data_IF_699319849358
#
_entry.id   IF_699319849358
#
_cell.length_a   1.000
_cell.length_b   1.000
_cell.length_c   1.000
_cell.angle_alpha   90.00
_cell.angle_beta   90.00
_cell.angle_gamma   90.00
#
_symmetry.space_group_name_H-M   'P 1'
#
loop_
_entity.id
_entity.type
_entity.pdbx_description
1 polymer ?
#
# COMPACT_ATOMS: atom_id res chain seq x y z
N UNK A 1 -72.36 -96.37 79.40
CA UNK A 1 -73.35 -94.44 79.50
C UNK A 1 -72.59 -93.29 79.82
N UNK A 2 -71.68 -93.35 80.80
CA UNK A 2 -71.02 -92.27 80.72
C UNK A 2 -69.64 -91.95 80.15
N UNK A 3 -68.78 -93.07 80.03
CA UNK A 3 -67.58 -93.24 79.18
C UNK A 3 -68.04 -92.92 77.68
N UNK A 4 -68.91 -93.39 77.12
CA UNK A 4 -69.22 -93.11 75.40
C UNK A 4 -69.40 -91.91 75.28
N UNK A 5 -70.51 -91.27 76.28
CA UNK A 5 -70.67 -89.74 75.88
C UNK A 5 -69.15 -88.86 76.18
N UNK A 6 -68.24 -88.96 76.79
CA UNK A 6 -67.67 -88.46 77.49
C UNK A 6 -66.37 -88.73 75.95
N UNK A 7 -66.32 -90.30 75.62
CA UNK A 7 -65.49 -89.97 74.33
C UNK A 7 -66.20 -89.45 73.17
N UNK A 8 -67.49 -89.26 72.91
CA UNK A 8 -67.98 -88.32 71.95
C UNK A 8 -67.82 -86.96 72.21
N UNK A 9 -67.79 -86.39 73.40
CA UNK A 9 -67.49 -84.83 73.58
C UNK A 9 -66.15 -84.45 73.13
N UNK A 10 -64.95 -86.01 73.74
CA UNK A 10 -63.83 -85.70 73.27
C UNK A 10 -63.83 -85.26 71.87
N UNK A 11 -64.20 -86.39 71.13
CA UNK A 11 -63.97 -86.47 69.55
C UNK A 11 -64.71 -85.33 68.82
N UNK A 12 -66.03 -84.85 69.40
CA UNK A 12 -66.25 -83.43 68.86
C UNK A 12 -65.47 -82.28 69.79
N UNK A 13 -64.80 -82.04 70.35
CA UNK A 13 -63.56 -80.96 70.92
C UNK A 13 -62.50 -81.08 70.15
N UNK A 14 -61.69 -82.28 69.61
CA UNK A 14 -60.43 -82.88 68.97
C UNK A 14 -60.99 -82.20 67.34
N UNK A 15 -62.02 -82.53 66.72
CA UNK A 15 -62.48 -82.22 65.52
C UNK A 15 -62.70 -80.63 65.59
N UNK A 16 -63.24 -79.97 66.44
CA UNK A 16 -62.99 -78.16 66.61
C UNK A 16 -61.90 -77.49 66.62
N UNK A 17 -60.66 -78.51 67.63
CA UNK A 17 -59.52 -78.20 67.65
C UNK A 17 -59.16 -77.83 66.93
N UNK A 18 -58.80 -79.22 65.63
CA UNK A 18 -58.16 -79.57 63.74
C UNK A 18 -59.20 -78.62 63.18
N UNK A 19 -59.77 -78.35 62.99
CA UNK A 19 -60.41 -76.80 62.65
C UNK A 19 -60.15 -75.74 62.68
N UNK A 20 -60.18 -75.41 64.22
CA UNK A 20 -59.42 -74.34 64.31
C UNK A 20 -58.11 -74.55 64.38
N UNK A 21 -57.25 -75.28 64.24
CA UNK A 21 -55.74 -74.91 63.92
C UNK A 21 -55.33 -74.94 62.57
N UNK A 22 -56.29 -75.67 61.98
CA UNK A 22 -56.56 -75.72 60.41
C UNK A 22 -56.93 -73.94 59.97
N UNK A 23 -57.78 -73.08 60.40
CA UNK A 23 -58.12 -71.83 60.05
C UNK A 23 -56.91 -71.07 60.73
N UNK A 24 -56.39 -70.96 61.86
CA UNK A 24 -55.05 -70.61 62.49
C UNK A 24 -54.08 -70.56 61.22
N UNK A 25 -53.57 -71.57 60.98
CA UNK A 25 -52.78 -72.10 59.71
C UNK A 25 -52.81 -71.23 58.50
N UNK A 26 -54.31 -71.04 57.95
CA UNK A 26 -54.76 -70.11 56.83
C UNK A 26 -54.52 -68.70 57.02
N UNK A 27 -54.97 -68.47 58.78
CA UNK A 27 -55.12 -66.94 58.94
C UNK A 27 -53.69 -66.78 59.38
N UNK A 28 -52.32 -67.47 59.76
CA UNK A 28 -51.06 -67.09 59.08
C UNK A 28 -50.28 -66.96 58.10
N UNK A 29 -50.71 -67.61 56.86
CA UNK A 29 -50.79 -67.67 55.97
C UNK A 29 -51.06 -66.47 55.25
N UNK A 30 -52.01 -65.79 55.17
CA UNK A 30 -53.00 -64.64 55.01
C UNK A 30 -52.19 -63.43 54.97
N UNK A 31 -52.15 -63.35 56.46
CA UNK A 31 -51.16 -62.56 57.34
C UNK A 31 -50.03 -62.21 56.56
N UNK A 32 -48.92 -63.57 56.24
CA UNK A 32 -47.16 -63.16 56.14
C UNK A 32 -47.55 -63.17 54.03
N UNK A 33 -48.71 -63.57 53.67
CA UNK A 33 -48.80 -63.00 52.25
C UNK A 33 -49.62 -61.28 52.00
N UNK A 34 -50.20 -60.92 53.22
CA UNK A 34 -50.24 -59.13 53.20
C UNK A 34 -49.19 -59.12 53.54
N UNK A 35 -48.23 -59.15 54.84
CA UNK A 35 -46.91 -58.46 54.77
C UNK A 35 -45.98 -58.11 53.28
N UNK A 36 -46.05 -59.50 53.15
CA UNK A 36 -45.31 -59.23 51.66
C UNK A 36 -45.76 -58.17 50.55
N UNK A 37 -47.21 -58.48 50.47
CA UNK A 37 -47.85 -57.54 49.31
C UNK A 37 -47.53 -55.58 49.69
N UNK A 38 -47.85 -55.19 51.57
CA UNK A 38 -47.69 -54.42 51.87
C UNK A 38 -45.97 -53.95 51.57
N UNK A 39 -45.21 -54.89 51.79
CA UNK A 39 -43.68 -54.46 51.31
C UNK A 39 -43.48 -54.16 50.10
N UNK A 40 -43.68 -54.86 48.79
CA UNK A 40 -44.02 -54.59 48.00
C UNK A 40 -44.45 -53.55 47.35
N UNK A 41 -45.30 -52.93 47.88
CA UNK A 41 -46.57 -52.15 47.52
C UNK A 41 -45.49 -50.50 48.36
N UNK A 42 -44.62 -50.90 49.05
CA UNK A 42 -43.78 -50.08 49.51
C UNK A 42 -43.03 -49.70 48.56
N UNK A 43 -42.33 -50.98 48.33
CA UNK A 43 -40.83 -50.41 47.53
C UNK A 43 -42.02 -49.58 45.97
N UNK A 44 -42.91 -50.51 45.55
CA UNK A 44 -43.33 -49.76 44.65
C UNK A 44 -43.70 -47.88 44.14
N UNK A 45 -44.35 -47.82 45.45
CA UNK A 45 -44.82 -45.88 45.97
C UNK A 45 -43.19 -45.69 45.61
N UNK A 46 -42.54 -45.79 46.41
CA UNK A 46 -41.21 -45.26 46.80
C UNK A 46 -40.36 -45.16 45.24
N UNK A 47 -40.35 -46.44 44.06
CA UNK A 47 -39.93 -46.13 42.58
C UNK A 47 -40.91 -45.42 42.18
N UNK A 48 -42.13 -45.28 42.37
CA UNK A 48 -43.11 -44.39 41.22
C UNK A 48 -42.76 -43.23 41.76
N UNK A 49 -42.72 -42.21 43.16
CA UNK A 49 -42.18 -41.52 43.88
C UNK A 49 -40.91 -40.91 43.30
N UNK A 50 -40.08 -41.82 42.82
CA UNK A 50 -38.88 -41.32 41.74
C UNK A 50 -39.31 -40.99 40.30
N UNK A 51 -39.34 -41.76 40.30
CA UNK A 51 -40.05 -41.74 38.62
C UNK A 51 -40.44 -39.94 38.02
N UNK A 52 -41.42 -39.58 39.06
CA UNK A 52 -41.62 -37.92 38.72
C UNK A 52 -40.51 -37.16 38.78
N UNK A 53 -39.83 -37.29 39.79
CA UNK A 53 -38.37 -36.59 39.96
C UNK A 53 -37.63 -36.65 38.68
N UNK A 54 -37.23 -38.08 38.11
CA UNK A 54 -36.59 -38.22 36.57
C UNK A 54 -37.19 -37.75 35.57
N UNK A 55 -38.57 -37.82 35.47
CA UNK A 55 -39.67 -37.15 34.72
C UNK A 55 -39.02 -35.61 34.32
N UNK A 56 -39.23 -34.82 35.72
CA UNK A 56 -39.10 -33.29 36.07
C UNK A 56 -37.47 -32.83 35.29
N UNK A 57 -36.34 -33.90 35.82
CA UNK A 57 -35.39 -33.52 35.37
C UNK A 57 -35.07 -33.81 33.56
N UNK A 58 -35.50 -34.69 33.45
CA UNK A 58 -35.76 -35.06 31.71
C UNK A 58 -36.34 -33.65 31.14
N UNK A 59 -37.43 -33.03 31.78
CA UNK A 59 -37.86 -32.09 31.09
C UNK A 59 -36.50 -30.54 31.28
N UNK A 60 -36.10 -31.06 32.13
CA UNK A 60 -35.20 -29.57 32.36
C UNK A 60 -34.46 -29.74 31.46
N UNK A 61 -33.55 -30.78 31.54
CA UNK A 61 -32.48 -31.43 30.84
C UNK A 61 -32.61 -31.04 29.07
N UNK A 62 -33.94 -31.76 28.69
CA UNK A 62 -34.46 -31.61 27.33
C UNK A 62 -34.53 -29.44 27.13
N UNK A 63 -34.78 -28.90 28.08
CA UNK A 63 -35.29 -27.40 27.70
C UNK A 63 -33.31 -26.80 27.77
N UNK A 64 -32.78 -27.28 28.30
CA UNK A 64 -31.62 -26.95 28.14
C UNK A 64 -30.49 -26.95 27.16
N UNK A 65 -30.87 -28.49 27.00
CA UNK A 65 -30.32 -28.71 25.48
C UNK A 65 -30.99 -28.12 24.18
N UNK A 66 -32.18 -27.60 23.93
CA UNK A 66 -33.08 -26.70 22.93
C UNK A 66 -32.17 -25.27 23.27
N UNK A 67 -32.03 -24.71 24.51
CA UNK A 67 -31.29 -23.48 24.91
C UNK A 67 -30.04 -23.57 24.21
N UNK A 68 -29.39 -24.49 24.77
CA UNK A 68 -27.34 -24.67 23.96
C UNK A 68 -27.87 -24.79 22.38
N UNK A 69 -28.77 -25.42 21.62
CA UNK A 69 -28.75 -25.43 20.58
C UNK A 69 -28.97 -24.52 19.83
N UNK A 70 -29.93 -23.48 20.38
CA UNK A 70 -30.27 -21.78 19.85
C UNK A 70 -28.67 -20.83 20.28
N UNK A 71 -28.55 -21.15 21.18
CA UNK A 71 -26.90 -20.53 21.47
C UNK A 71 -25.90 -21.23 20.18
N UNK A 72 -25.69 -22.18 20.17
CA UNK A 72 -24.62 -22.59 19.17
C UNK A 72 -25.35 -21.73 17.74
N UNK A 73 -26.57 -21.72 17.21
CA UNK A 73 -26.69 -21.47 15.91
C UNK A 73 -26.44 -19.63 15.82
N UNK A 74 -26.70 -18.97 17.42
CA UNK A 74 -26.66 -17.39 17.13
C UNK A 74 -25.05 -17.69 17.08
N UNK A 75 -24.45 -18.25 17.76
CA UNK A 75 -22.81 -18.05 17.47
C UNK A 75 -22.08 -18.03 16.50
N UNK A 76 -22.40 -19.44 15.60
CA UNK A 76 -22.35 -19.58 14.38
C UNK A 76 -22.42 -18.41 13.46
N UNK A 77 -23.77 -17.66 13.45
CA UNK A 77 -24.21 -16.58 12.63
C UNK A 77 -23.06 -15.63 13.06
N UNK A 78 -23.21 -15.29 14.27
CA UNK A 78 -22.06 -13.84 14.60
C UNK A 78 -20.57 -14.50 14.29
N UNK A 79 -20.38 -15.23 14.21
CA UNK A 79 -18.40 -15.71 13.63
C UNK A 79 -18.73 -15.79 12.36
N UNK A 80 -20.03 -15.63 11.78
CA UNK A 80 -20.32 -15.58 9.98
C UNK A 80 -19.95 -13.92 9.89
N UNK A 81 -20.56 -12.99 10.76
CA UNK A 81 -20.59 -11.74 10.58
C UNK A 81 -19.65 -11.12 10.77
N UNK A 82 -18.83 -11.47 11.87
CA UNK A 82 -17.56 -10.80 12.09
C UNK A 82 -16.63 -11.30 10.93
N UNK A 83 -16.52 -12.57 10.08
CA UNK A 83 -15.35 -12.72 9.57
C UNK A 83 -15.71 -12.21 8.17
N UNK A 84 -17.27 -11.74 7.69
CA UNK A 84 -17.58 -11.05 6.68
C UNK A 84 -17.47 -9.17 6.86
N UNK A 85 -17.79 -8.94 8.40
CA UNK A 85 -17.12 -7.83 8.50
C UNK A 85 -15.59 -7.66 8.09
N UNK A 86 -14.56 -8.18 9.04
CA UNK A 86 -13.44 -7.74 8.62
C UNK A 86 -12.87 -7.99 7.36
N UNK A 87 -13.52 -9.10 6.73
CA UNK A 87 -13.29 -9.04 5.47
C UNK A 87 -13.40 -7.89 5.02
N UNK A 88 -14.49 -7.19 4.84
CA UNK A 88 -15.11 -5.82 4.21
C UNK A 88 -13.65 -4.58 4.57
N UNK A 89 -13.31 -4.79 6.32
CA UNK A 89 -12.59 -3.79 7.13
C UNK A 89 -11.35 -3.76 6.19
N UNK A 90 -11.06 -4.89 6.17
CA UNK A 90 -9.64 -5.08 5.07
C UNK A 90 -9.61 -4.53 3.51
N UNK A 91 -10.69 -4.76 2.65
CA UNK A 91 -10.77 -4.47 1.80
C UNK A 91 -11.18 -2.49 1.69
N UNK A 92 -11.97 -2.28 2.72
CA UNK A 92 -11.26 -0.61 2.68
C UNK A 92 -10.06 -0.08 3.49
N UNK A 93 -9.29 -1.19 3.85
CA UNK A 93 -8.10 -0.13 4.45
C UNK A 93 -6.82 -0.28 2.76
N UNK A 94 -7.13 -1.26 2.14
CA UNK A 94 -6.52 -1.25 1.38
C UNK A 94 -6.96 -0.21 -0.06
N UNK A 95 -8.27 -0.15 -0.04
CA UNK A 95 -8.74 1.26 -0.77
C UNK A 95 -8.24 2.39 0.02
N UNK A 96 -8.60 2.69 0.64
CA UNK A 96 -7.84 4.00 1.60
C UNK A 96 -6.71 4.44 1.46
N UNK A 97 -5.19 3.23 1.61
CA UNK A 97 -4.35 3.47 1.20
C UNK A 97 -3.96 3.53 -0.29
N UNK A 98 -4.60 3.12 -1.08
CA UNK A 98 -4.43 3.60 -2.31
C UNK A 98 -5.00 4.69 -2.87
N UNK A 99 -6.36 5.11 -1.95
CA UNK A 99 -6.72 6.60 -1.97
C UNK A 99 -5.14 7.91 -1.31
N UNK A 100 -5.07 7.78 -0.57
CA UNK A 100 -3.91 8.35 0.21
C UNK A 100 -2.74 8.85 -1.07
N UNK A 101 -2.20 7.24 -1.44
CA UNK A 101 -1.60 6.96 -2.48
C UNK A 101 -1.31 8.07 -3.54
N UNK A 102 -3.13 7.75 -4.63
CA UNK A 102 -3.50 8.79 -5.55
C UNK A 102 -3.41 10.05 -5.34
N UNK A 103 -4.12 11.00 -4.42
CA UNK A 103 -3.85 12.18 -3.60
C UNK A 103 -2.48 12.49 -3.42
N UNK A 104 -1.28 11.97 -3.31
CA UNK A 104 -0.32 12.49 -3.25
C UNK A 104 0.31 12.61 -4.72
N UNK A 105 0.21 11.45 -5.17
CA UNK A 105 0.53 11.34 -7.04
C UNK A 105 -0.53 12.51 -7.66
N UNK A 106 -2.05 12.94 -7.40
CA UNK A 106 -2.31 14.44 -7.68
C UNK A 106 -1.34 15.41 -7.52
N UNK A 107 -1.63 15.77 -6.32
CA UNK A 107 -0.61 16.99 -6.07
C UNK A 107 0.85 17.34 -6.65
N UNK A 108 1.31 16.03 -7.01
CA UNK A 108 2.58 16.27 -7.20
C UNK A 108 2.55 16.32 -8.79
N UNK A 109 1.38 15.96 -9.33
CA UNK A 109 1.11 16.26 -11.12
C UNK A 109 0.05 17.56 -11.23
N UNK A 110 0.15 18.07 -10.62
CA UNK A 110 -0.42 19.81 -10.39
C UNK A 110 0.37 20.18 -10.06
N UNK A 111 1.47 20.32 -9.36
CA UNK A 111 2.72 20.84 -8.99
C UNK A 111 3.38 21.32 -10.06
N UNK A 112 3.72 19.87 -10.87
CA UNK A 112 4.42 19.85 -11.82
C UNK A 112 3.75 20.48 -13.10
N UNK A 113 2.48 20.45 -13.18
CA UNK A 113 1.59 21.42 -14.52
C UNK A 113 1.68 22.72 -13.82
N UNK A 114 1.71 23.14 -12.99
CA UNK A 114 2.01 25.03 -12.45
C UNK A 114 3.39 25.10 -13.54
N UNK A 115 4.62 24.02 -13.00
CA UNK A 115 5.30 24.65 -13.34
C UNK A 115 5.95 24.84 -15.01
N UNK A 116 5.18 23.56 -15.48
CA UNK A 116 5.10 23.89 -16.94
C UNK A 116 4.64 24.58 -17.58
N UNK A 117 3.17 25.34 -16.90
CA UNK A 117 2.52 26.53 -17.46
C UNK A 117 3.33 27.45 -17.09
N UNK A 118 3.90 27.11 -16.04
CA UNK A 118 4.63 28.83 -15.86
C UNK A 118 5.94 29.17 -16.92
N UNK A 119 6.78 28.34 -17.09
CA UNK A 119 7.40 28.06 -17.93
C UNK A 119 6.96 28.14 -19.12
N UNK A 120 5.94 27.68 -19.76
CA UNK A 120 5.32 28.07 -21.00
C UNK A 120 5.19 29.69 -21.22
N UNK A 121 4.32 29.94 -20.30
CA UNK A 121 4.38 31.26 -19.84
C UNK A 121 5.47 32.63 -19.94
N UNK A 122 6.39 32.03 -19.42
CA UNK A 122 8.18 32.95 -19.37
C UNK A 122 8.69 33.27 -20.69
N UNK A 123 8.27 31.61 -21.34
CA UNK A 123 8.42 31.53 -22.99
C UNK A 123 7.88 31.95 -24.33
N UNK A 124 6.51 31.85 -23.82
CA UNK A 124 5.42 32.38 -24.73
C UNK A 124 5.37 33.83 -24.75
N UNK A 125 5.16 34.24 -26.04
CA UNK A 125 4.93 36.29 -26.11
C UNK A 125 3.30 36.16 -25.13
N UNK A 126 3.24 37.22 -24.65
CA UNK A 126 2.24 37.54 -23.36
C UNK A 126 1.33 37.61 -24.16
N UNK A 127 0.52 37.64 -25.23
CA UNK A 127 -1.19 37.42 -25.58
C UNK A 127 -1.11 36.00 -26.65
N UNK A 128 -0.10 34.93 -26.05
CA UNK A 128 -0.56 33.49 -26.78
C UNK A 128 -0.87 33.09 -26.10
N UNK A 129 -1.85 31.93 -26.22
CA UNK A 129 -1.94 30.82 -25.33
C UNK A 129 -0.93 29.74 -25.04
N UNK A 130 -1.17 29.99 -23.53
CA UNK A 130 0.12 28.84 -23.73
C UNK A 130 0.15 27.21 -23.63
N UNK A 131 0.12 26.84 -24.88
CA UNK A 131 0.10 24.92 -25.00
C UNK A 131 0.98 24.68 -25.00
N UNK A 132 1.14 23.24 -25.05
CA UNK A 132 2.43 22.11 -25.46
C UNK A 132 2.77 22.57 -26.71
N UNK A 133 2.05 22.87 -27.66
CA UNK A 133 2.53 23.23 -29.04
C UNK A 133 3.29 24.32 -29.48
N UNK A 134 2.87 25.04 -28.23
CA UNK A 134 2.88 26.84 -28.92
C UNK A 134 4.58 26.98 -28.18
N UNK A 135 5.11 26.02 -26.84
CA UNK A 135 6.09 26.37 -26.22
C UNK A 135 7.47 24.89 -27.55
N UNK A 136 6.45 24.00 -27.70
CA UNK A 136 7.93 23.28 -28.45
C UNK A 136 8.13 23.91 -29.82
N UNK A 137 7.18 25.04 -31.19
CA UNK A 137 7.44 25.80 -31.37
C UNK A 137 8.59 26.38 -31.22
N UNK A 138 8.12 27.36 -29.89
CA UNK A 138 9.17 28.33 -28.88
C UNK A 138 10.69 27.36 -29.27
N UNK A 139 10.62 26.33 -28.25
CA UNK A 139 12.10 25.60 -28.60
C UNK A 139 12.76 25.27 -29.57
N UNK A 140 11.82 25.13 -30.66
CA UNK A 140 12.49 25.01 -32.56
C UNK A 140 12.87 25.88 -32.87
N UNK A 141 12.61 27.28 -32.87
CA UNK A 141 12.91 28.61 -33.04
C UNK A 141 14.13 28.91 -32.19
N UNK A 142 14.06 28.70 -31.14
CA UNK A 142 15.68 29.36 -30.43
C UNK A 142 16.31 28.52 -30.80
N UNK A 143 16.34 27.21 -31.32
CA UNK A 143 17.50 26.16 -31.57
C UNK A 143 17.79 26.49 -33.24
N UNK A 144 16.67 27.07 -33.91
CA UNK A 144 17.16 27.30 -35.45
C UNK A 144 17.90 28.69 -35.14
N UNK A 145 17.95 29.61 -34.22
CA UNK A 145 18.11 30.81 -33.99
C UNK A 145 20.13 30.36 -33.64
N UNK A 146 19.98 29.46 -32.86
CA UNK A 146 21.00 29.13 -32.28
C UNK A 146 22.07 28.56 -33.07
N UNK A 147 21.65 27.60 -34.06
CA UNK A 147 22.20 27.69 -35.40
C UNK A 147 22.98 28.63 -36.26
N UNK A 148 21.79 29.64 -36.35
CA UNK A 148 22.62 30.68 -37.03
C UNK A 148 23.66 31.43 -36.69
N UNK A 149 23.21 31.79 -34.92
CA UNK A 149 24.49 32.50 -34.64
C UNK A 149 26.04 31.49 -35.03
N UNK A 150 25.68 30.45 -34.54
CA UNK A 150 27.26 29.35 -34.44
C UNK A 150 27.65 29.58 -35.76
N UNK A 151 26.80 29.44 -36.49
CA UNK A 151 27.91 29.45 -38.04
C UNK A 151 28.15 31.52 -38.14
N UNK A 152 27.23 32.15 -37.99
CA UNK A 152 27.99 33.29 -38.08
C UNK A 152 29.11 33.78 -37.09
N UNK A 153 28.89 32.92 -35.89
CA UNK A 153 29.94 32.86 -34.76
C UNK A 153 31.60 32.31 -35.79
N UNK A 154 30.98 31.27 -36.56
CA UNK A 154 32.48 30.86 -36.74
C UNK A 154 32.29 31.55 -38.47
N UNK A 155 31.97 32.38 -39.12
CA UNK A 155 32.12 33.13 -40.27
C UNK A 155 33.20 34.05 -39.93
N UNK A 156 32.57 34.97 -38.49
CA UNK A 156 33.39 36.19 -38.28
C UNK A 156 34.43 35.91 -37.82
N UNK A 157 34.70 34.58 -37.12
CA UNK A 157 35.76 34.31 -36.65
C UNK A 157 36.97 33.98 -37.64
N UNK A 158 36.48 33.17 -39.07
CA UNK A 158 37.49 32.72 -40.03
C UNK A 158 37.82 34.20 -40.72
N UNK A 159 37.10 35.38 -40.83
CA UNK A 159 36.97 36.80 -41.24
C UNK A 159 37.99 37.25 -40.71
N UNK A 160 37.92 37.01 -39.25
CA UNK A 160 38.88 37.69 -38.19
C UNK A 160 40.32 37.48 -38.61
N UNK A 161 40.41 35.97 -38.79
CA UNK A 161 41.96 35.45 -38.99
C UNK A 161 42.64 36.02 -40.33
N UNK A 162 41.37 35.88 -41.48
CA UNK A 162 41.93 36.66 -42.93
C UNK A 162 42.80 37.37 -42.50
N UNK A 163 41.54 38.87 -41.66
CA UNK A 163 42.11 39.83 -41.66
C UNK A 163 43.36 40.10 -41.03
N UNK A 164 44.01 39.28 -39.57
CA UNK A 164 44.77 39.13 -39.11
C UNK A 164 46.16 39.22 -39.96
N UNK A 165 45.65 38.11 -40.47
CA UNK A 165 46.69 37.46 -42.05
C UNK A 165 47.28 38.59 -42.57
N UNK A 166 46.44 39.21 -43.15
CA UNK A 166 46.71 40.71 -43.80
C UNK A 166 47.29 41.59 -43.68
N UNK A 167 47.15 42.36 -42.39
CA UNK A 167 47.49 42.72 -41.23
C UNK A 167 49.02 42.49 -41.15
N UNK A 168 49.46 41.61 -40.99
CA UNK A 168 50.92 40.86 -40.70
C UNK A 168 51.65 41.02 -41.98
N UNK A 169 50.96 40.51 -43.14
CA UNK A 169 51.67 41.00 -44.58
C UNK A 169 51.83 42.40 -44.51
N UNK A 170 50.69 43.08 -44.97
CA UNK A 170 51.36 44.48 -44.90
C UNK A 170 52.28 45.04 -44.10
N UNK A 171 52.32 44.75 -42.27
CA UNK A 171 53.30 45.37 -41.45
C UNK A 171 54.78 44.74 -42.13
N UNK A 172 54.82 43.61 -42.61
CA UNK A 172 56.02 43.06 -43.20
C UNK A 172 56.29 44.13 -44.35
N UNK A 173 55.51 44.14 -45.05
CA UNK A 173 55.86 45.05 -46.52
C UNK A 173 56.26 46.47 -46.16
N UNK A 174 55.26 46.74 -45.34
CA UNK A 174 55.79 47.98 -45.03
C UNK A 174 57.19 48.75 -44.01
N UNK A 175 57.59 47.44 -43.16
CA UNK A 175 58.92 46.92 -42.95
C UNK A 175 60.39 46.81 -44.12
N UNK A 176 60.03 46.43 -45.02
CA UNK A 176 60.32 46.41 -46.05
C UNK A 176 60.89 47.56 -46.78
N UNK A 177 59.74 48.50 -46.88
CA UNK A 177 59.95 49.51 -47.81
C UNK A 177 60.49 50.58 -47.28
N UNK A 178 60.40 50.99 -45.94
CA UNK A 178 60.70 51.48 -44.96
C UNK A 178 62.46 51.32 -44.83
N UNK A 179 63.04 49.78 -45.24
CA UNK A 179 64.15 49.46 -44.87
C UNK A 179 64.91 50.14 -46.62
N UNK A 180 64.16 49.83 -47.58
CA UNK A 180 64.71 50.52 -48.83
C UNK A 180 64.83 51.68 -49.06
N UNK A 181 63.47 52.48 -48.40
CA UNK A 181 63.63 53.97 -48.47
C UNK A 181 64.52 54.76 -47.90
N UNK A 182 64.97 53.81 -46.55
CA UNK A 182 66.32 54.48 -45.66
C UNK A 182 67.46 54.20 -46.05
N UNK A 183 67.63 53.06 -47.14
CA UNK A 183 69.09 52.72 -48.15
C UNK A 183 68.65 53.70 -49.08
N UNK A 184 67.99 54.40 -49.90
CA UNK A 184 67.87 55.29 -50.88
C UNK A 184 68.18 56.87 -50.45
N UNK A 185 67.43 57.14 -48.87
CA UNK A 185 67.84 58.31 -48.38
C UNK A 185 69.53 58.27 -48.67
N UNK A 186 70.11 57.76 -47.50
CA UNK A 186 71.33 57.52 -47.61
C UNK A 186 72.40 57.55 -48.72
N UNK A 187 71.40 56.74 -50.08
CA UNK A 187 72.25 57.06 -51.28
C UNK A 187 71.96 58.14 -51.77
N UNK A 188 71.24 59.24 -51.38
CA UNK A 188 71.01 60.34 -52.18
C UNK A 188 71.57 61.36 -51.20
N UNK A 189 72.08 61.29 -49.90
CA UNK A 189 72.49 62.27 -49.03
C UNK A 189 74.40 61.99 -49.62
N UNK A 190 74.76 60.78 -49.92
CA UNK A 190 75.98 60.53 -50.39
C UNK A 190 76.04 61.07 -51.99
N UNK A 191 75.62 61.13 -52.79
CA UNK A 191 75.23 61.72 -54.07
C UNK A 191 75.31 63.14 -53.91
N UNK A 192 74.35 63.69 -53.00
CA UNK A 192 74.37 64.99 -52.98
C UNK A 192 75.74 65.63 -52.25
N UNK A 193 76.68 64.93 -51.11
CA UNK A 193 77.75 65.23 -50.77
C UNK A 193 79.04 65.13 -52.38
N UNK A 194 79.13 64.08 -52.78
CA UNK A 194 79.67 63.95 -53.93
C UNK A 194 79.08 65.44 -55.08
N UNK A 195 78.12 65.47 -55.21
CA UNK A 195 77.66 66.53 -56.28
C UNK A 195 78.37 68.25 -55.60
N UNK A 196 78.43 68.09 -54.01
CA UNK A 196 78.73 69.45 -53.60
C UNK A 196 79.71 69.45 -53.53
N UNK A 197 81.43 68.26 -53.51
CA UNK A 197 82.44 68.14 -53.87
C UNK A 197 82.78 68.54 -55.39
N UNK A 198 82.42 68.12 -56.34
CA UNK A 198 82.28 68.28 -57.75
C UNK A 198 81.72 69.71 -57.91
N UNK A 199 80.88 70.17 -57.39
CA UNK A 199 80.16 72.51 -57.69
C UNK A 199 81.83 72.34 -56.77
N UNK A 200 82.31 72.48 -56.04
CA UNK A 200 83.72 73.10 -54.81
C UNK A 200 84.76 73.22 -55.98
N UNK A 201 84.82 71.65 -56.65
CA UNK A 201 86.25 71.59 -57.59
C UNK A 201 85.99 72.25 -58.39
N UNK A 202 84.68 72.66 -59.71
CA UNK A 202 84.41 73.05 -60.70
C UNK A 202 84.29 74.68 -60.12
N UNK A 203 83.57 75.12 -59.06
CA UNK A 203 84.03 76.46 -58.95
C UNK A 203 85.63 76.94 -58.99
N UNK A 204 86.32 76.31 -58.27
CA UNK A 204 87.89 76.93 -57.82
C UNK A 204 88.66 76.66 -59.33
N UNK A 205 87.50 75.35 -60.26
CA UNK A 205 88.56 76.13 -61.48
C UNK A 205 87.77 76.87 -63.01
N UNK A 206 86.79 77.91 -62.13
CA UNK A 206 86.14 78.51 -62.89
C UNK A 206 85.85 80.07 -62.17
N UNK A 207 86.40 80.31 -61.49
CA UNK A 207 86.84 81.32 -60.50
C UNK A 207 87.91 81.43 -60.46
N UNK A 208 88.98 82.07 -61.55
CA UNK A 208 89.63 83.08 -61.47
C UNK A 208 89.36 83.26 -62.75
#
# INVERSE_FOLDING_TARGET
DAYDQTKRELEATQDRLAEAESRVKTLEYEVGSYEDWKSLSKVSADRLANTTELEKENVRLKDQLKNLQSLIGDKLLLEEQVASSQARLKDLEQKDALSAALEVRVKELERELVEWRQLGKDYTPKESLVSAKTVRNRIEQILQKDLVLANEQSSVQTEKHQIQGRIEELQSENALLNGRLADYKRAQEGLQSIVHRAQKKLNLVTGE
#
